data_IF_115377168989
#
_entry.id   IF_115377168989
#
_cell.length_a   1.000
_cell.length_b   1.000
_cell.length_c   1.000
_cell.angle_alpha   90.00
_cell.angle_beta   90.00
_cell.angle_gamma   90.00
#
_symmetry.space_group_name_H-M   'P 1'
#
loop_
_entity.id
_entity.type
_entity.pdbx_description
1 polymer ?
#
# COMPACT_ATOMS: atom_id res chain seq x y z
N UNK A 1 28.57 4.98 31.82
CA UNK A 1 28.07 6.13 31.77
C UNK A 1 28.92 6.78 30.33
N UNK A 2 28.55 6.67 29.58
CA UNK A 2 26.95 6.86 28.85
C UNK A 2 26.40 6.09 27.97
N UNK A 3 24.85 5.67 28.10
CA UNK A 3 24.36 4.46 27.22
C UNK A 3 23.52 5.42 25.92
N UNK A 4 23.98 4.64 24.87
CA UNK A 4 23.62 5.14 23.40
C UNK A 4 21.64 5.56 23.84
N UNK A 5 21.56 6.82 23.62
CA UNK A 5 19.69 6.94 23.31
C UNK A 5 19.51 7.03 21.59
N UNK A 6 19.68 5.70 21.21
CA UNK A 6 18.49 5.75 20.35
C UNK A 6 17.18 5.53 20.13
N UNK A 7 16.87 7.21 20.28
CA UNK A 7 15.17 7.35 20.44
C UNK A 7 14.86 7.04 18.52
N UNK A 8 13.56 5.86 18.97
CA UNK A 8 13.13 5.31 17.64
C UNK A 8 12.24 6.87 16.77
N UNK A 9 12.58 6.65 15.24
CA UNK A 9 11.72 7.60 14.77
C UNK A 9 10.42 7.18 14.97
N UNK A 10 9.93 8.15 15.15
CA UNK A 10 8.51 8.87 15.92
C UNK A 10 7.42 8.33 14.65
N UNK A 11 6.75 7.61 14.63
CA UNK A 11 5.37 7.08 14.22
C UNK A 11 4.51 8.79 13.18
N UNK A 12 5.51 8.83 11.64
CA UNK A 12 4.42 9.51 10.85
C UNK A 12 3.83 8.52 9.97
N UNK A 13 2.70 8.02 10.30
CA UNK A 13 1.70 7.59 10.16
C UNK A 13 0.80 8.20 10.72
N UNK A 14 0.69 9.34 10.83
CA UNK A 14 -0.53 10.93 11.27
C UNK A 14 -0.91 10.78 10.36
N UNK A 15 -1.07 10.29 8.83
CA UNK A 15 -2.16 10.30 8.25
C UNK A 15 -3.75 10.02 8.78
N UNK A 16 -4.71 11.11 9.47
CA UNK A 16 -6.13 10.98 9.83
C UNK A 16 -6.53 9.53 8.73
N UNK A 17 -7.19 8.79 9.69
CA UNK A 17 -8.19 7.75 8.46
C UNK A 17 -9.18 8.40 8.58
N UNK A 18 -8.87 9.08 7.50
CA UNK A 18 -10.23 9.57 6.35
C UNK A 18 -10.63 8.24 5.84
N UNK A 19 -11.73 7.64 6.91
CA UNK A 19 -12.77 6.61 6.54
C UNK A 19 -11.99 6.00 4.96
N UNK A 20 -11.26 4.93 5.18
CA UNK A 20 -10.59 4.29 4.73
C UNK A 20 -11.45 4.07 3.28
N UNK A 21 -11.69 4.62 2.03
CA UNK A 21 -12.43 4.08 0.73
C UNK A 21 -11.76 2.66 0.62
N UNK A 22 -12.71 1.82 1.54
CA UNK A 22 -12.01 0.46 1.73
C UNK A 22 -11.49 -0.43 0.41
N UNK A 23 -9.73 -0.61 0.61
CA UNK A 23 -9.64 -0.27 -0.76
C UNK A 23 -10.03 -1.43 -1.66
N UNK A 24 -10.39 -1.62 -2.98
CA UNK A 24 -11.10 -2.86 -3.15
C UNK A 24 -10.09 -4.08 -3.37
N UNK A 25 -10.44 -5.31 -2.77
CA UNK A 25 -9.88 -6.70 -2.51
C UNK A 25 -8.67 -6.54 -3.31
N UNK A 26 -9.09 -6.70 -4.53
CA UNK A 26 -7.76 -6.26 -5.79
C UNK A 26 -6.16 -5.40 -5.58
N UNK A 27 -7.10 -4.25 -5.03
CA UNK A 27 -6.50 -2.72 -4.92
C UNK A 27 -5.13 -3.08 -3.00
N UNK A 28 -5.56 -3.69 -2.52
CA UNK A 28 -5.04 -4.26 -1.24
C UNK A 28 -4.36 -5.45 -1.53
N UNK A 29 -4.92 -6.78 -2.31
CA UNK A 29 -3.71 -7.82 -2.57
C UNK A 29 -2.66 -7.24 -3.52
N UNK A 30 -3.29 -6.50 -4.21
CA UNK A 30 -1.53 -5.72 -5.29
C UNK A 30 -0.47 -5.09 -4.61
N UNK A 31 -1.46 -4.59 -3.40
CA UNK A 31 -0.71 -3.16 -2.41
C UNK A 31 0.83 -4.15 -1.57
N UNK A 32 0.30 -5.55 -1.30
CA UNK A 32 0.77 -6.19 -0.07
C UNK A 32 2.09 -7.04 -1.66
N UNK A 33 1.12 -7.16 -2.53
CA UNK A 33 2.34 -7.87 -3.50
C UNK A 33 3.27 -6.91 -4.14
N UNK A 34 3.23 -5.42 -4.45
CA UNK A 34 3.94 -4.76 -4.21
C UNK A 34 4.95 -4.52 -3.30
N UNK A 35 5.07 -4.70 -1.95
CA UNK A 35 5.42 -4.16 -0.58
C UNK A 35 6.15 -5.98 -0.51
N UNK A 36 5.77 -6.87 -0.90
CA UNK A 36 6.76 -7.99 -1.29
C UNK A 36 7.79 -7.77 -2.31
N UNK A 37 7.72 -7.50 -3.99
CA UNK A 37 8.45 -8.11 -4.31
C UNK A 37 9.58 -6.47 -4.51
N UNK A 38 9.23 -5.65 -3.32
CA UNK A 38 10.31 -4.54 -2.95
C UNK A 38 11.27 -4.96 -1.91
N UNK A 39 10.83 -5.62 -0.84
CA UNK A 39 11.42 -6.81 -0.23
C UNK A 39 12.37 -7.80 -0.64
N UNK A 40 12.03 -8.29 -2.06
CA UNK A 40 13.03 -9.36 -2.69
C UNK A 40 13.47 -8.56 -3.62
N UNK A 41 13.58 -6.90 -3.75
CA UNK A 41 14.57 -6.31 -4.76
C UNK A 41 13.95 -6.64 -5.82
N UNK A 42 12.55 -7.20 -6.34
CA UNK A 42 12.15 -7.45 -8.09
C UNK A 42 11.31 -6.44 -7.96
N UNK A 43 12.56 -5.51 -8.62
CA UNK A 43 11.59 -4.11 -9.48
C UNK A 43 10.57 -4.06 -10.76
N UNK A 44 11.06 -5.59 -11.55
CA UNK A 44 9.96 -5.52 -12.12
C UNK A 44 8.37 -5.79 -11.67
N UNK A 45 8.57 -6.90 -10.67
CA UNK A 45 6.78 -7.30 -10.30
C UNK A 45 6.47 -5.99 -9.36
N UNK A 46 7.50 -5.41 -8.70
CA UNK A 46 6.41 -3.89 -8.06
C UNK A 46 6.59 -2.88 -9.40
N UNK A 47 6.87 -2.71 -10.24
CA UNK A 47 6.42 -2.50 -11.41
C UNK A 47 5.09 -3.06 -12.31
N UNK A 48 4.77 -4.27 -12.52
CA UNK A 48 3.90 -4.83 -12.67
C UNK A 48 2.68 -4.60 -11.79
N UNK A 49 2.69 -4.35 -10.11
CA UNK A 49 1.62 -4.22 -9.26
C UNK A 49 0.68 -2.87 -9.49
N UNK A 50 1.98 -1.63 -9.71
CA UNK A 50 1.55 -0.71 -10.20
C UNK A 50 0.69 -0.36 -10.96
N UNK A 51 1.33 -0.94 -12.28
CA UNK A 51 0.80 -0.97 -12.96
C UNK A 51 -1.34 -1.38 -13.18
N UNK A 52 -1.08 -2.29 -12.86
CA UNK A 52 -1.99 -3.22 -12.54
C UNK A 52 -3.28 -2.81 -11.47
N UNK A 53 -2.85 -1.79 -10.51
CA UNK A 53 -3.31 -0.64 -9.88
C UNK A 53 -3.95 0.49 -10.48
N UNK A 54 -3.17 1.02 -11.30
CA UNK A 54 -3.53 2.36 -12.11
C UNK A 54 -4.76 1.52 -13.07
N UNK A 55 -4.33 0.70 -14.01
CA UNK A 55 -5.33 -0.03 -14.54
C UNK A 55 -6.84 -0.34 -14.14
N UNK A 56 -6.92 -1.08 -12.94
CA UNK A 56 -7.73 -1.00 -11.93
C UNK A 56 -8.73 -0.05 -11.80
N UNK A 57 -8.23 0.92 -11.42
CA UNK A 57 -8.81 2.42 -11.10
C UNK A 57 -9.16 2.78 -12.25
N UNK A 58 -8.67 2.59 -13.84
CA UNK A 58 -9.08 3.29 -14.56
C UNK A 58 -10.32 2.36 -15.09
N UNK A 59 -10.32 1.15 -15.06
CA UNK A 59 -10.86 0.34 -15.84
C UNK A 59 -12.37 0.62 -14.58
N UNK A 60 -12.51 1.40 -13.09
CA UNK A 60 -13.95 1.31 -12.71
C UNK A 60 -14.54 0.23 -12.01
N UNK A 61 -13.60 -1.00 -12.38
CA UNK A 61 -13.86 -2.09 -11.10
C UNK A 61 -13.27 -1.85 -9.82
N UNK A 62 -13.05 -0.83 -9.43
CA UNK A 62 -12.60 -0.27 -7.89
C UNK A 62 -13.94 0.19 -7.55
N UNK A 63 -14.34 -0.33 -7.53
CA UNK A 63 -16.28 -0.46 -6.54
C UNK A 63 -15.65 -0.87 -5.66
N UNK A 64 -14.81 -0.19 -4.43
CA UNK A 64 -15.11 -0.32 -3.37
C UNK A 64 -15.86 0.50 -2.83
N UNK A 65 -17.02 0.23 -2.76
CA UNK A 65 -18.39 0.82 -2.57
C UNK A 65 -19.95 0.42 -3.07
N UNK A 66 -20.23 -0.42 -4.00
CA UNK A 66 -21.46 -0.78 -4.78
C UNK A 66 -21.19 -2.28 -4.16
N UNK A 67 -21.24 -3.11 -3.16
CA UNK A 67 -22.49 -3.97 -2.69
C UNK A 67 -23.61 -3.79 -2.63
N UNK A 68 -24.15 -3.81 -3.88
CA UNK A 68 -25.75 -4.68 -4.05
C UNK A 68 -26.08 -5.26 -3.61
#
# INVERSE_FOLDING_TARGET
MVERAQTPPASEHSQPPCRPCRPCRPCQALALAETVAKAEYDWSRATDCRVLMKRHRESGECVAGQSA
#
